data_IF_506844922399
#
_entry.id   IF_506844922399
#
_cell.length_a   1.000
_cell.length_b   1.000
_cell.length_c   1.000
_cell.angle_alpha   90.00
_cell.angle_beta   90.00
_cell.angle_gamma   90.00
#
_symmetry.space_group_name_H-M   'P 1'
#
loop_
_entity.id
_entity.type
_entity.pdbx_description
1 polymer ?
#
# COMPACT_ATOMS: atom_id res chain seq x y z
N UNK A 1 20.01 43.00 30.27
CA UNK A 1 19.07 44.28 30.85
C UNK A 1 18.21 42.62 31.77
N UNK A 2 18.42 41.97 32.45
CA UNK A 2 17.75 42.19 34.15
C UNK A 2 16.44 41.87 34.36
N UNK A 3 16.45 40.70 34.94
CA UNK A 3 16.30 41.09 36.11
C UNK A 3 15.66 39.05 36.99
N UNK A 4 16.95 38.29 37.59
CA UNK A 4 16.63 37.36 38.43
C UNK A 4 16.18 37.57 39.75
N UNK A 5 15.39 37.20 40.38
CA UNK A 5 14.92 37.47 41.70
C UNK A 5 15.45 36.18 42.84
N UNK A 6 16.53 36.67 43.20
CA UNK A 6 16.67 35.96 44.00
C UNK A 6 16.12 34.96 45.57
N UNK A 7 16.05 33.80 45.85
CA UNK A 7 15.61 33.27 47.13
C UNK A 7 16.39 32.95 48.07
N UNK A 8 16.26 33.90 49.12
CA UNK A 8 17.42 33.99 50.31
C UNK A 8 16.93 32.37 51.42
N UNK A 9 17.95 32.49 51.55
CA UNK A 9 17.99 31.19 52.33
C UNK A 9 18.05 31.56 53.93
N UNK A 10 16.96 30.88 54.43
CA UNK A 10 16.48 31.17 55.55
C UNK A 10 17.39 30.06 56.89
N UNK A 11 17.85 30.74 57.53
CA UNK A 11 18.74 29.97 58.65
C UNK A 11 17.72 28.87 59.69
N UNK A 12 18.60 27.72 59.70
CA UNK A 12 17.54 26.69 60.45
C UNK A 12 18.78 27.08 62.10
N UNK A 13 18.03 27.12 62.94
CA UNK A 13 18.68 27.26 63.98
C UNK A 13 18.91 26.03 65.30
N UNK A 14 19.91 25.82 65.84
CA UNK A 14 20.62 25.13 65.76
C UNK A 14 19.79 24.65 67.47
N UNK A 15 18.65 24.34 67.91
CA UNK A 15 17.90 24.05 69.38
C UNK A 15 18.50 22.29 69.28
N UNK A 16 19.34 22.49 70.34
CA UNK A 16 20.05 21.24 70.96
C UNK A 16 18.77 21.10 71.90
N UNK A 17 18.48 19.47 71.80
CA UNK A 17 17.06 18.86 72.24
C UNK A 17 18.23 18.59 73.70
N UNK A 18 17.55 18.58 75.26
CA UNK A 18 18.09 18.42 76.66
C UNK A 18 18.00 16.28 76.21
N UNK A 19 19.48 16.02 77.26
CA UNK A 19 19.57 15.00 77.11
C UNK A 19 18.33 14.16 78.24
N UNK A 20 17.85 14.68 78.31
CA UNK A 20 16.37 13.45 79.00
C UNK A 20 15.20 12.99 78.17
N UNK A 21 15.33 14.18 77.11
CA UNK A 21 14.39 13.58 75.70
C UNK A 21 15.00 12.45 74.81
N UNK A 22 16.13 12.45 74.28
CA UNK A 22 16.92 11.92 73.46
C UNK A 22 17.01 10.52 74.99
N UNK A 23 17.24 10.43 76.00
CA UNK A 23 16.75 8.68 76.38
C UNK A 23 15.32 8.08 76.34
N UNK A 24 14.55 9.28 76.48
CA UNK A 24 12.52 9.03 76.81
C UNK A 24 12.70 8.15 74.88
N UNK A 25 13.66 8.67 73.62
CA UNK A 25 12.96 8.46 72.57
C UNK A 25 13.61 6.98 71.96
N UNK A 26 14.95 7.02 73.10
CA UNK A 26 15.31 5.20 72.62
C UNK A 26 14.67 4.33 73.68
N UNK A 27 13.97 4.35 74.72
CA UNK A 27 13.32 3.58 75.45
C UNK A 27 12.22 3.28 75.00
N UNK A 28 11.21 3.85 73.79
CA UNK A 28 10.43 3.85 73.13
C UNK A 28 10.42 3.16 71.93
N UNK A 29 11.49 3.14 71.45
CA UNK A 29 11.95 2.14 70.35
C UNK A 29 11.92 1.00 70.49
N UNK A 30 12.54 0.69 71.49
CA UNK A 30 13.31 -0.81 72.22
C UNK A 30 11.80 -1.63 73.24
N UNK A 31 10.56 -1.02 72.76
CA UNK A 31 9.41 -1.88 73.77
C UNK A 31 8.88 -1.98 72.97
N UNK A 32 8.68 -2.99 71.39
CA UNK A 32 7.51 -3.15 71.20
C UNK A 32 7.43 -3.35 69.81
N UNK A 33 8.16 -3.43 69.21
CA UNK A 33 7.84 -4.59 67.97
C UNK A 33 8.41 -5.83 68.38
N UNK A 34 7.59 -6.59 68.43
CA UNK A 34 7.54 -8.08 68.59
C UNK A 34 8.72 -8.60 67.14
N UNK A 35 9.32 -9.44 67.57
CA UNK A 35 10.04 -9.88 66.32
C UNK A 35 8.84 -10.79 64.89
N UNK A 36 8.09 -10.98 65.71
CA UNK A 36 6.73 -11.32 64.80
C UNK A 36 5.94 -10.79 63.98
N UNK A 37 6.30 -9.41 64.15
CA UNK A 37 5.18 -8.16 63.67
C UNK A 37 6.56 -7.37 62.75
N UNK A 38 7.31 -7.84 62.60
CA UNK A 38 8.88 -6.74 61.71
C UNK A 38 8.60 -8.48 60.79
N UNK A 39 8.53 -9.62 60.85
CA UNK A 39 8.95 -10.93 59.44
C UNK A 39 7.16 -10.09 59.07
N UNK A 40 6.14 -10.10 59.93
CA UNK A 40 5.13 -9.97 59.36
C UNK A 40 4.46 -8.55 58.58
N UNK A 41 5.57 -7.46 58.89
CA UNK A 41 5.52 -6.52 58.00
C UNK A 41 6.33 -6.78 56.48
N UNK A 42 7.88 -7.26 56.55
CA UNK A 42 8.70 -7.71 55.57
C UNK A 42 8.13 -8.61 54.81
N UNK A 43 7.12 -9.60 55.56
CA UNK A 43 6.32 -10.48 54.18
C UNK A 43 5.42 -9.56 53.51
N UNK A 44 4.71 -8.77 54.24
CA UNK A 44 3.51 -8.00 52.94
C UNK A 44 4.03 -6.83 52.16
N UNK A 45 5.28 -6.42 52.88
CA UNK A 45 5.89 -5.20 51.79
C UNK A 45 6.53 -6.33 50.70
N UNK A 46 7.25 -7.26 50.68
CA UNK A 46 7.47 -8.15 49.85
C UNK A 46 6.52 -8.86 48.48
N UNK A 47 5.51 -9.17 49.62
CA UNK A 47 4.16 -9.79 48.61
C UNK A 47 4.11 -8.60 47.66
N UNK A 48 3.22 -7.09 48.36
CA UNK A 48 2.98 -5.61 47.70
C UNK A 48 3.76 -5.86 46.36
N UNK A 49 5.20 -5.43 46.79
CA UNK A 49 6.16 -5.26 45.40
C UNK A 49 6.33 -6.45 45.01
N UNK A 50 6.16 -7.72 45.06
CA UNK A 50 5.96 -8.73 43.84
C UNK A 50 4.86 -8.84 43.01
N UNK A 51 3.56 -8.29 43.83
CA UNK A 51 2.45 -7.77 42.94
C UNK A 51 2.69 -6.52 42.24
N UNK A 52 3.25 -5.44 42.93
CA UNK A 52 3.04 -4.57 41.98
C UNK A 52 4.72 -4.52 40.91
N UNK A 53 5.26 -5.75 41.00
CA UNK A 53 6.31 -5.83 39.96
C UNK A 53 6.02 -6.82 38.56
N UNK A 54 4.78 -7.62 39.21
CA UNK A 54 4.00 -8.35 38.90
C UNK A 54 3.02 -7.81 37.59
N UNK A 55 2.36 -6.25 37.89
CA UNK A 55 1.90 -5.76 37.15
C UNK A 55 1.71 -4.84 35.94
N UNK A 56 3.15 -4.58 35.76
CA UNK A 56 4.18 -4.20 35.10
C UNK A 56 4.56 -4.29 33.59
N UNK A 57 4.42 -5.70 33.68
CA UNK A 57 4.45 -6.66 32.16
C UNK A 57 3.29 -6.82 31.43
N UNK A 58 2.48 -5.10 31.23
CA UNK A 58 1.85 -4.25 30.34
C UNK A 58 2.96 -3.87 29.24
N UNK A 59 3.79 -5.49 28.98
CA UNK A 59 4.63 -5.20 27.55
C UNK A 59 3.87 -4.10 26.43
N UNK A 60 4.18 -2.81 26.45
CA UNK A 60 3.24 -1.97 25.59
C UNK A 60 4.22 -2.48 24.15
N UNK A 61 2.97 -3.13 23.47
CA UNK A 61 3.30 -3.68 22.07
C UNK A 61 3.92 -3.11 21.66
N UNK A 62 5.36 -2.72 21.38
CA UNK A 62 6.08 -1.69 20.75
C UNK A 62 5.59 -1.40 18.83
N UNK A 63 4.59 -0.30 19.12
CA UNK A 63 3.63 -0.30 17.55
C UNK A 63 4.59 -0.47 16.33
N UNK A 64 4.38 -1.24 15.67
CA UNK A 64 5.54 -2.09 14.31
C UNK A 64 5.14 -1.05 13.88
N UNK A 65 6.37 -0.40 12.70
CA UNK A 65 6.09 0.98 11.67
C UNK A 65 6.52 0.04 10.62
N UNK A 66 5.59 0.67 9.54
CA UNK A 66 5.85 0.66 8.13
C UNK A 66 5.73 1.73 7.59
N UNK A 67 6.89 1.97 6.39
CA UNK A 67 6.55 3.12 5.64
C UNK A 67 6.06 2.58 3.83
N UNK A 68 4.78 2.39 3.54
CA UNK A 68 3.94 2.00 2.41
C UNK A 68 3.57 3.72 1.84
N UNK A 69 4.19 3.02 0.57
CA UNK A 69 3.58 4.07 -0.69
C UNK A 69 2.56 3.77 -2.28
N UNK A 70 2.04 4.49 -2.41
CA UNK A 70 1.36 4.37 -4.07
C UNK A 70 1.48 5.14 -4.95
N UNK A 71 1.32 4.92 -6.03
CA UNK A 71 1.71 5.53 -7.28
C UNK A 71 0.84 6.58 -8.13
N UNK A 72 -0.83 6.32 -7.53
CA UNK A 72 -1.81 7.67 -8.27
C UNK A 72 -2.90 7.33 -7.71
N UNK A 73 -3.72 8.36 -7.39
CA UNK A 73 -4.70 8.62 -6.93
C UNK A 73 -6.12 8.32 -7.60
N UNK A 74 -5.75 6.75 -7.80
CA UNK A 74 -7.22 5.84 -8.29
C UNK A 74 -7.56 4.92 -7.73
N UNK A 75 -8.64 4.70 -8.19
CA UNK A 75 -9.54 3.74 -6.98
C UNK A 75 -8.98 2.30 -7.01
N UNK A 76 -8.28 1.97 -8.03
CA UNK A 76 -7.42 0.69 -7.89
C UNK A 76 -6.56 0.61 -6.72
N UNK A 77 -6.28 1.91 -6.34
CA UNK A 77 -5.47 1.83 -5.37
C UNK A 77 -5.97 2.18 -3.85
N UNK A 78 -7.45 2.30 -3.69
CA UNK A 78 -8.13 2.53 -2.40
C UNK A 78 -8.09 1.17 -1.47
N UNK A 79 -7.49 -0.12 -1.16
CA UNK A 79 -7.51 -1.55 -0.46
C UNK A 79 -6.07 -0.38 0.21
N UNK A 80 -4.95 0.03 -0.08
CA UNK A 80 -4.53 1.05 1.18
C UNK A 80 -4.66 1.92 1.59
N UNK A 81 -5.66 2.77 0.97
CA UNK A 81 -6.68 3.87 1.96
C UNK A 81 -7.21 3.31 2.83
N UNK A 82 -7.96 2.43 2.79
CA UNK A 82 -9.04 1.69 3.31
C UNK A 82 -8.08 1.20 4.49
N UNK A 83 -7.55 0.37 4.08
CA UNK A 83 -6.66 -0.27 5.52
C UNK A 83 -6.28 1.05 6.23
N UNK A 84 -5.76 2.00 5.66
CA UNK A 84 -5.31 3.32 6.67
C UNK A 84 -6.69 3.78 7.63
N UNK A 85 -7.67 4.08 6.86
CA UNK A 85 -8.65 4.94 7.35
C UNK A 85 -9.97 4.20 8.35
N UNK A 86 -10.46 2.77 7.60
CA UNK A 86 -11.11 1.91 8.39
C UNK A 86 -10.13 1.40 9.36
N UNK A 87 -8.80 1.56 9.67
CA UNK A 87 -7.78 1.31 10.73
C UNK A 87 -7.79 -0.45 10.78
N UNK A 88 -7.42 -1.15 9.79
CA UNK A 88 -7.29 -2.77 9.76
C UNK A 88 -5.69 -2.55 10.02
N UNK A 89 -4.75 -1.57 9.30
CA UNK A 89 -3.26 -2.01 9.82
C UNK A 89 -3.88 -1.50 11.05
N UNK A 90 -3.96 -0.74 12.53
CA UNK A 90 -4.27 -0.63 14.06
C UNK A 90 -4.30 -1.82 14.49
N UNK A 91 -5.47 -2.34 13.55
CA UNK A 91 -5.93 -3.71 14.48
C UNK A 91 -4.76 -5.03 14.35
N UNK A 92 -4.58 -4.69 13.52
CA UNK A 92 -2.98 -5.86 13.27
C UNK A 92 -1.88 -5.06 14.04
N UNK A 93 -1.67 -4.39 14.78
CA UNK A 93 -0.62 -3.71 16.01
C UNK A 93 0.19 -2.69 15.26
N UNK A 94 0.12 -2.15 13.46
CA UNK A 94 1.17 -1.26 13.01
C UNK A 94 0.51 -0.43 12.66
N UNK A 95 1.44 1.13 12.90
CA UNK A 95 1.64 2.01 12.84
C UNK A 95 2.01 2.32 11.32
N UNK A 96 1.31 2.33 9.79
CA UNK A 96 1.64 2.71 8.42
C UNK A 96 1.42 4.10 8.19
N UNK A 97 2.53 4.35 8.10
CA UNK A 97 2.83 5.87 6.95
C UNK A 97 2.81 5.65 5.46
N UNK A 98 1.69 6.44 5.01
CA UNK A 98 1.30 6.27 3.44
C UNK A 98 1.93 7.97 3.05
N UNK A 99 2.68 7.38 1.70
CA UNK A 99 3.42 8.18 0.68
C UNK A 99 2.76 8.34 -0.46
N UNK A 100 2.51 9.32 -0.97
CA UNK A 100 2.48 9.29 -2.49
C UNK A 100 3.27 9.51 -3.23
N UNK A 101 3.73 8.86 -4.01
CA UNK A 101 4.86 8.50 -5.29
C UNK A 101 4.54 8.70 -6.99
N UNK A 102 4.53 9.72 -7.18
CA UNK A 102 3.57 10.16 -8.38
C UNK A 102 4.69 9.39 -10.20
N UNK A 103 5.03 8.41 -9.63
CA UNK A 103 6.23 6.98 -10.17
C UNK A 103 6.58 5.40 -10.17
N UNK A 104 5.99 4.98 -10.89
CA UNK A 104 6.43 3.42 -10.81
C UNK A 104 7.80 3.42 -10.25
N UNK A 105 8.23 3.83 -11.47
CA UNK A 105 10.17 4.17 -11.42
C UNK A 105 10.50 4.54 -10.19
N UNK A 106 10.22 5.72 -9.70
CA UNK A 106 10.54 6.13 -8.34
C UNK A 106 10.10 5.87 -7.29
N UNK A 107 9.00 4.70 -7.05
CA UNK A 107 8.69 4.07 -6.22
C UNK A 107 9.19 2.84 -6.15
N UNK A 108 9.61 2.40 -6.99
CA UNK A 108 10.83 1.12 -6.91
C UNK A 108 12.22 1.77 -6.55
N UNK A 109 12.39 3.10 -6.87
CA UNK A 109 14.18 3.63 -6.76
C UNK A 109 13.94 3.39 -4.78
N UNK A 110 12.81 4.09 -4.32
CA UNK A 110 12.83 4.52 -2.81
C UNK A 110 12.35 2.91 -2.33
N UNK A 111 12.04 1.89 -2.34
CA UNK A 111 12.04 0.55 -2.08
C UNK A 111 12.84 0.03 -1.88
N UNK A 112 14.07 0.28 -2.82
CA UNK A 112 15.42 -0.44 -3.31
C UNK A 112 16.26 0.62 -2.15
N UNK A 113 16.17 1.74 -2.25
CA UNK A 113 16.70 3.31 -1.46
C UNK A 113 16.41 2.80 0.48
N UNK A 114 15.42 1.46 0.89
CA UNK A 114 14.88 1.26 2.02
C UNK A 114 13.76 2.96 2.78
N UNK A 115 13.58 3.32 1.87
CA UNK A 115 13.26 4.54 2.42
C UNK A 115 11.74 4.54 2.78
N UNK A 116 10.91 3.42 1.51
CA UNK A 116 9.72 2.67 1.58
C UNK A 116 9.92 1.24 1.77
N UNK A 117 8.97 1.19 2.89
CA UNK A 117 8.99 -0.79 3.06
C UNK A 117 8.03 -1.49 1.69
N UNK A 118 7.56 -1.11 1.61
CA UNK A 118 6.48 -1.64 0.81
C UNK A 118 5.18 -1.04 -0.26
N UNK A 119 5.28 -1.39 -1.57
CA UNK A 119 4.63 -0.46 -2.22
C UNK A 119 3.42 -0.86 -2.82
N UNK A 120 1.98 -0.20 -3.39
CA UNK A 120 1.09 -0.72 -4.19
C UNK A 120 1.22 0.15 -5.38
N UNK A 121 2.12 -0.56 -6.72
CA UNK A 121 2.97 -0.16 -8.12
C UNK A 121 1.99 -0.94 -9.01
N UNK A 122 2.31 -0.20 -10.17
CA UNK A 122 2.25 -1.29 -11.28
C UNK A 122 3.19 -2.32 -12.00
N UNK A 123 3.03 -3.55 -11.98
CA UNK A 123 4.18 -4.49 -12.16
C UNK A 123 5.13 -4.22 -13.01
N UNK A 124 4.92 -3.59 -13.84
CA UNK A 124 5.74 -3.23 -15.20
C UNK A 124 7.28 -2.90 -14.57
N UNK A 125 6.85 -1.50 -13.68
CA UNK A 125 8.53 -0.71 -13.04
C UNK A 125 9.19 -2.05 -12.30
N UNK A 126 9.01 -2.79 -11.17
CA UNK A 126 9.55 -3.55 -10.58
C UNK A 126 9.78 -4.73 -11.01
N UNK A 127 9.34 -5.47 -12.27
CA UNK A 127 9.91 -6.43 -12.99
C UNK A 127 10.81 -6.03 -14.62
N UNK A 128 11.12 -4.31 -14.54
CA UNK A 128 11.85 -4.05 -15.54
C UNK A 128 13.03 -3.73 -14.57
N UNK A 129 12.71 -3.10 -13.35
CA UNK A 129 13.70 -3.19 -12.28
C UNK A 129 14.41 -4.26 -12.02
N UNK A 130 13.98 -4.96 -11.64
CA UNK A 130 14.63 -7.15 -11.86
C UNK A 130 15.38 -7.24 -13.31
N UNK A 131 14.60 -7.03 -14.07
CA UNK A 131 15.25 -8.02 -15.14
C UNK A 131 16.81 -6.85 -15.47
N UNK A 132 16.32 -6.04 -15.00
CA UNK A 132 18.08 -4.93 -14.95
C UNK A 132 18.96 -4.69 -13.82
N UNK A 133 18.73 -5.92 -13.13
CA UNK A 133 19.43 -6.05 -12.21
C UNK A 133 19.36 -5.81 -11.06
N UNK A 134 18.22 -4.92 -10.49
CA UNK A 134 17.35 -4.86 -9.20
C UNK A 134 17.24 -5.99 -8.34
N UNK A 135 18.03 -7.01 -8.23
CA UNK A 135 17.86 -8.10 -7.78
C UNK A 135 17.11 -8.20 -6.59
N UNK A 136 17.50 -7.06 -5.86
CA UNK A 136 16.87 -7.10 -4.48
C UNK A 136 15.71 -6.65 -4.31
N UNK A 137 15.01 -6.35 -5.31
CA UNK A 137 13.33 -6.21 -5.49
C UNK A 137 12.60 -7.26 -5.50
N UNK A 138 11.45 -7.46 -5.38
CA UNK A 138 10.53 -8.58 -4.49
C UNK A 138 8.76 -8.38 -4.73
N UNK A 139 8.23 -8.55 -5.57
CA UNK A 139 6.39 -9.02 -5.47
C UNK A 139 6.30 -9.78 -4.49
N UNK A 140 5.25 -9.20 -3.79
CA UNK A 140 5.02 -9.94 -2.36
C UNK A 140 3.43 -10.06 -2.29
N UNK A 141 2.87 -10.25 -3.19
CA UNK A 141 1.23 -9.94 -3.47
C UNK A 141 1.13 -9.07 -4.76
N UNK A 142 -0.62 -9.52 -5.44
CA UNK A 142 -0.93 -8.83 -6.04
C UNK A 142 -2.22 -8.65 -6.01
N UNK A 143 -3.00 -7.42 -6.08
CA UNK A 143 -4.57 -7.24 -5.93
C UNK A 143 -5.07 -6.94 -7.31
N UNK A 144 -4.61 -6.66 -8.62
CA UNK A 144 -5.50 -7.09 -9.68
C UNK A 144 -4.64 -7.20 -11.19
N UNK A 145 -5.17 -8.63 -11.09
CA UNK A 145 -4.05 -9.65 -12.35
C UNK A 145 -4.56 -9.60 -13.63
N UNK A 146 -5.49 -8.74 -14.51
CA UNK A 146 -5.89 -8.43 -15.58
C UNK A 146 -6.28 -7.04 -15.95
N UNK A 147 -5.67 -6.65 -17.38
CA UNK A 147 -5.73 -5.62 -17.73
C UNK A 147 -7.62 -4.95 -17.60
N UNK A 148 -8.10 -3.82 -17.10
CA UNK A 148 -9.25 -3.26 -17.38
C UNK A 148 -8.64 -1.77 -18.33
N UNK A 149 -10.13 -1.33 -18.51
CA UNK A 149 -10.15 -0.19 -19.29
C UNK A 149 -10.69 -0.15 -20.74
N UNK A 150 -10.38 1.12 -21.60
CA UNK A 150 -10.60 1.11 -22.63
C UNK A 150 -9.54 2.16 -23.71
N UNK A 151 -9.90 1.84 -24.92
CA UNK A 151 -8.85 2.89 -25.66
C UNK A 151 -10.40 3.72 -26.47
N UNK A 152 -10.46 4.85 -26.13
CA UNK A 152 -11.75 6.02 -26.70
C UNK A 152 -10.86 6.69 -27.51
N UNK A 153 -11.80 7.14 -28.40
CA UNK A 153 -11.48 7.76 -29.43
C UNK A 153 -12.76 8.60 -30.52
N UNK A 154 -11.96 9.59 -31.21
CA UNK A 154 -13.57 10.40 -32.53
C UNK A 154 -13.27 9.42 -33.13
N UNK A 155 -15.18 10.23 -33.25
CA UNK A 155 -16.68 9.28 -33.75
C UNK A 155 -16.13 8.87 -35.28
N UNK A 156 -15.17 9.39 -35.86
CA UNK A 156 -14.36 8.85 -37.45
C UNK A 156 -13.59 7.61 -37.18
N UNK A 157 -13.26 6.97 -35.39
CA UNK A 157 -12.66 5.70 -36.23
C UNK A 157 -13.70 5.05 -35.49
N UNK A 158 -14.21 3.86 -36.18
CA UNK A 158 -14.86 3.33 -36.13
C UNK A 158 -14.60 1.87 -35.64
N UNK A 159 -13.47 1.38 -35.89
CA UNK A 159 -12.75 -0.32 -35.71
C UNK A 159 -11.33 -0.12 -34.60
N UNK A 160 -11.27 -0.89 -34.65
CA UNK A 160 -9.11 -1.00 -34.07
C UNK A 160 -8.50 -1.01 -34.92
N UNK A 161 -8.59 -1.78 -36.27
CA UNK A 161 -8.04 -1.01 -37.52
C UNK A 161 -7.59 0.23 -37.89
N UNK A 162 -9.03 1.09 -37.83
CA UNK A 162 -8.49 2.89 -38.21
C UNK A 162 -7.67 3.06 -37.06
N UNK A 163 -6.86 3.01 -36.18
CA UNK A 163 -6.20 3.38 -35.07
C UNK A 163 -5.42 3.13 -35.90
N UNK A 164 -4.40 2.68 -36.97
CA UNK A 164 -3.34 3.00 -37.75
C UNK A 164 -3.17 4.05 -38.53
N UNK A 165 -2.23 4.51 -38.50
CA UNK A 165 -1.17 5.81 -38.54
C UNK A 165 -2.31 7.40 -37.37
N UNK A 166 -2.62 6.63 -36.71
CA UNK A 166 -3.51 7.58 -35.93
C UNK A 166 -2.49 7.99 -34.31
N UNK A 167 -2.84 9.39 -33.76
CA UNK A 167 -2.40 9.71 -32.55
C UNK A 167 -3.24 9.07 -31.44
N UNK A 168 -2.42 8.03 -30.50
CA UNK A 168 -2.67 7.74 -29.42
C UNK A 168 -2.44 8.50 -28.78
N UNK A 169 -2.94 8.93 -27.46
CA UNK A 169 -2.68 9.39 -26.30
C UNK A 169 -1.98 8.44 -25.28
N UNK A 170 -0.95 8.45 -24.89
CA UNK A 170 -0.38 7.37 -22.98
C UNK A 170 0.21 8.48 -22.14
N UNK A 171 0.36 7.54 -20.97
CA UNK A 171 1.13 8.78 -19.98
C UNK A 171 2.69 8.68 -20.03
N UNK A 172 3.59 7.79 -20.41
CA UNK A 172 4.34 7.49 -20.82
C UNK A 172 5.02 6.05 -21.17
N UNK A 173 5.66 6.43 -22.59
CA UNK A 173 6.43 4.77 -22.84
C UNK A 173 7.27 4.00 -21.44
N UNK A 174 6.48 2.84 -21.56
CA UNK A 174 6.55 2.08 -20.35
C UNK A 174 6.12 1.89 -18.95
N UNK A 175 4.93 2.41 -19.00
CA UNK A 175 3.84 2.77 -18.21
C UNK A 175 2.62 2.03 -18.40
N UNK A 176 2.01 1.47 -17.63
CA UNK A 176 0.50 0.41 -17.80
C UNK A 176 -0.16 0.90 -19.15
N UNK A 177 -0.64 2.09 -19.30
CA UNK A 177 -1.47 2.25 -20.61
C UNK A 177 -0.69 2.04 -21.79
N UNK A 178 0.78 2.09 -21.93
CA UNK A 178 1.42 2.01 -22.85
C UNK A 178 1.50 0.18 -23.15
N UNK A 179 1.44 -0.58 -21.68
CA UNK A 179 2.01 -1.79 -21.78
C UNK A 179 0.68 -2.53 -22.46
N UNK A 180 -0.69 -1.69 -21.65
CA UNK A 180 -1.97 -2.12 -22.20
C UNK A 180 -1.91 -1.69 -23.60
N UNK A 181 -1.70 -0.97 -24.43
CA UNK A 181 -2.01 -0.35 -26.16
C UNK A 181 -1.21 -1.77 -26.95
N UNK A 182 -0.26 -1.74 -26.48
CA UNK A 182 1.27 -2.91 -26.58
C UNK A 182 0.30 -4.66 -27.14
N UNK A 183 -0.11 -5.09 -25.44
CA UNK A 183 -0.95 -6.07 -25.71
C UNK A 183 -2.00 -6.28 -26.06
N UNK A 184 -2.82 -5.30 -26.06
CA UNK A 184 -4.39 -5.33 -26.21
C UNK A 184 -4.15 -5.31 -27.86
N UNK A 185 -3.51 -4.50 -28.54
CA UNK A 185 -4.09 -4.23 -29.95
C UNK A 185 -2.66 -5.47 -30.65
N UNK A 186 -2.09 -5.51 -30.45
CA UNK A 186 -0.92 -6.82 -30.75
C UNK A 186 -2.03 -8.21 -31.35
N UNK A 187 -3.09 -8.22 -30.47
CA UNK A 187 -4.62 -9.19 -30.79
C UNK A 187 -5.12 -8.81 -32.25
N UNK A 188 -4.68 -7.63 -32.27
CA UNK A 188 -5.53 -7.19 -33.60
C UNK A 188 -4.21 -6.93 -34.73
N UNK A 189 -3.19 -7.34 -34.57
CA UNK A 189 -2.10 -7.56 -36.13
C UNK A 189 -1.34 -6.06 -36.09
N UNK A 190 -1.87 -5.20 -35.21
CA UNK A 190 -1.60 -3.93 -34.96
C UNK A 190 -0.16 -3.70 -33.73
N UNK A 191 1.13 -3.10 -34.24
CA UNK A 191 2.44 -2.78 -33.82
C UNK A 191 2.59 -1.71 -33.16
N UNK A 192 1.86 -1.20 -31.68
CA UNK A 192 1.97 0.20 -31.60
C UNK A 192 3.13 1.06 -32.07
N UNK A 193 4.41 0.76 -31.93
CA UNK A 193 5.45 1.29 -32.18
C UNK A 193 5.51 1.92 -33.72
N UNK A 194 5.02 1.05 -34.50
CA UNK A 194 4.83 0.84 -36.04
C UNK A 194 3.68 1.58 -37.06
N UNK A 195 2.98 1.01 -35.60
CA UNK A 195 1.72 1.50 -37.19
C UNK A 195 0.67 2.50 -36.12
N UNK A 196 1.08 3.06 -35.22
CA UNK A 196 0.38 4.40 -34.60
C UNK A 196 1.49 5.34 -33.95
N UNK A 197 0.95 6.50 -34.16
CA UNK A 197 1.83 7.60 -33.66
C UNK A 197 1.93 7.91 -32.25
N UNK A 198 2.67 7.79 -30.88
CA UNK A 198 2.18 7.61 -29.47
C UNK A 198 2.62 9.33 -29.41
N UNK A 199 1.56 10.09 -28.63
CA UNK A 199 1.46 11.51 -27.93
C UNK A 199 1.87 10.94 -26.43
N UNK A 200 3.07 11.09 -25.80
CA UNK A 200 3.03 11.14 -24.07
C UNK A 200 2.40 12.44 -23.27
N UNK A 201 1.99 11.79 -22.60
CA UNK A 201 1.20 13.01 -22.23
C UNK A 201 1.70 13.53 -20.34
N UNK A 202 2.02 12.70 -20.49
CA UNK A 202 2.95 12.84 -19.06
C UNK A 202 2.21 12.32 -18.13
N UNK A 203 0.57 12.36 -17.53
CA UNK A 203 -0.08 11.93 -16.96
C UNK A 203 -1.15 11.39 -17.70
N UNK A 204 -2.06 10.33 -17.03
CA UNK A 204 -3.71 10.20 -17.46
C UNK A 204 -4.32 11.44 -17.59
N UNK A 205 -3.99 12.30 -16.42
CA UNK A 205 -5.42 12.95 -16.68
C UNK A 205 -5.67 14.36 -17.75
N UNK A 206 -4.26 14.74 -18.33
CA UNK A 206 -4.00 15.18 -19.20
C UNK A 206 -4.61 14.81 -20.78
N UNK A 207 -5.53 13.38 -20.80
CA UNK A 207 -6.08 12.69 -21.86
C UNK A 207 -6.77 12.76 -22.40
N UNK A 208 -8.26 13.13 -21.56
CA UNK A 208 -9.40 13.60 -22.18
C UNK A 208 -9.43 15.32 -22.53
N UNK A 209 -8.44 16.22 -21.91
CA UNK A 209 -8.21 17.19 -22.31
C UNK A 209 -7.45 17.22 -23.64
N UNK A 210 -6.83 16.89 -23.80
CA UNK A 210 -5.83 16.07 -25.19
C UNK A 210 -6.98 15.70 -26.37
N UNK A 211 -7.41 14.93 -26.05
CA UNK A 211 -8.07 14.02 -26.86
C UNK A 211 -9.85 15.44 -27.27
N UNK A 212 -10.04 15.75 -26.44
CA UNK A 212 -11.00 16.89 -26.50
C UNK A 212 -10.33 17.82 -27.45
N UNK A 213 -9.45 18.60 -27.55
CA UNK A 213 -8.14 19.38 -28.26
C UNK A 213 -7.94 18.49 -29.40
N UNK A 214 -8.06 17.89 -30.01
CA UNK A 214 -7.73 17.38 -31.16
C UNK A 214 -6.26 16.64 -31.18
N UNK A 215 -5.40 17.02 -30.07
CA UNK A 215 -4.12 16.80 -30.18
C UNK A 215 -3.76 15.59 -30.45
N UNK A 216 -4.95 14.67 -30.07
CA UNK A 216 -4.65 13.60 -29.95
C UNK A 216 -6.08 12.84 -30.56
N UNK A 217 -6.33 11.24 -31.37
CA UNK A 217 -7.08 11.09 -32.04
C UNK A 217 -7.87 9.88 -31.18
N UNK A 218 -7.07 9.26 -30.42
CA UNK A 218 -7.45 8.34 -29.44
C UNK A 218 -6.83 8.56 -28.13
N UNK A 219 -7.23 7.67 -26.99
CA UNK A 219 -6.30 7.73 -25.46
C UNK A 219 -7.05 6.12 -25.39
N UNK A 220 -5.47 5.90 -25.06
CA UNK A 220 -5.47 4.48 -23.81
C UNK A 220 -5.86 4.72 -22.01
N UNK A 221 -7.46 4.48 -22.15
CA UNK A 221 -7.49 5.05 -20.46
C UNK A 221 -8.92 4.16 -19.46
N UNK A 222 -7.99 3.86 -18.61
CA UNK A 222 -9.06 3.20 -17.03
C UNK A 222 -9.94 4.52 -16.54
N UNK A 223 -10.74 3.74 -15.61
CA UNK A 223 -11.68 4.43 -15.17
C UNK A 223 -10.78 5.10 -13.99
N UNK A 224 -11.54 6.57 -14.11
CA UNK A 224 -12.67 7.38 -14.88
C UNK A 224 -12.35 8.03 -15.51
N UNK A 225 -11.51 7.88 -16.35
CA UNK A 225 -11.11 9.16 -17.70
C UNK A 225 -11.68 8.48 -18.84
N UNK A 226 -11.97 7.33 -19.16
CA UNK A 226 -12.45 6.48 -20.19
C UNK A 226 -14.38 6.72 -19.99
N UNK A 227 -14.88 7.30 -18.85
CA UNK A 227 -15.90 7.70 -19.01
C UNK A 227 -15.91 9.26 -19.04
N UNK A 228 -15.25 9.95 -18.67
CA UNK A 228 -15.29 11.18 -18.57
C UNK A 228 -14.82 11.72 -20.32
N UNK A 229 -14.35 10.95 -21.21
CA UNK A 229 -14.36 10.72 -23.02
C UNK A 229 -15.34 10.32 -23.74
N UNK A 230 -16.20 9.46 -22.71
CA UNK A 230 -17.61 8.79 -23.10
C UNK A 230 -18.81 10.00 -23.06
N UNK A 231 -18.64 10.51 -21.81
CA UNK A 231 -19.69 11.92 -21.42
C UNK A 231 -19.75 13.13 -22.77
N UNK A 232 -17.93 13.29 -22.98
CA UNK A 232 -18.02 14.35 -23.97
C UNK A 232 -18.28 13.91 -25.23
N UNK A 233 -18.92 12.37 -25.93
CA UNK A 233 -19.30 11.61 -26.74
C UNK A 233 -18.00 11.35 -28.02
N UNK A 234 -16.92 10.74 -27.20
CA UNK A 234 -15.59 9.74 -27.59
C UNK A 234 -16.27 8.83 -27.55
N UNK A 235 -16.14 7.93 -28.90
CA UNK A 235 -16.40 6.32 -28.97
C UNK A 235 -15.39 4.98 -27.79
N UNK A 236 -16.05 4.35 -27.05
CA UNK A 236 -15.36 3.41 -27.03
C UNK A 236 -14.95 2.49 -27.95
N UNK A 237 -13.16 2.30 -28.53
CA UNK A 237 -13.30 1.59 -29.98
C UNK A 237 -12.87 0.08 -29.25
N UNK A 238 -12.21 -0.08 -28.14
CA UNK A 238 -11.69 -1.06 -28.05
C UNK A 238 -11.99 -1.26 -26.49
N UNK A 239 -13.00 -2.36 -25.40
CA UNK A 239 -12.81 -2.38 -24.65
C UNK A 239 -12.01 -3.53 -23.95
N UNK A 240 -10.25 -3.25 -23.58
CA UNK A 240 -9.34 -3.86 -23.68
C UNK A 240 -10.31 -5.12 -21.89
N UNK A 241 -10.75 -4.49 -20.79
CA UNK A 241 -11.22 -5.37 -19.64
C UNK A 241 -12.25 -6.78 -20.63
N UNK A 242 -12.72 -6.97 -21.10
CA UNK A 242 -13.37 -7.64 -22.39
C UNK A 242 -12.38 -8.62 -23.02
N UNK A 243 -11.34 -8.20 -23.46
CA UNK A 243 -9.94 -9.42 -23.71
C UNK A 243 -9.89 -10.35 -22.85
N UNK A 244 -9.60 -9.88 -21.16
CA UNK A 244 -9.37 -10.75 -19.70
C UNK A 244 -8.00 -11.09 -20.20
N UNK A 245 -7.14 -10.18 -20.41
CA UNK A 245 -5.86 -10.40 -20.55
C UNK A 245 -5.07 -10.54 -19.09
N UNK A 246 -4.25 -11.36 -18.86
CA UNK A 246 -3.49 -11.73 -17.77
C UNK A 246 -2.39 -9.92 -17.95
N UNK A 247 -2.11 -9.88 -16.73
CA UNK A 247 -1.34 -8.89 -16.46
C UNK A 247 -0.55 -8.71 -15.08
N UNK A 248 0.20 -8.07 -14.65
CA UNK A 248 0.50 -7.44 -13.28
C UNK A 248 -0.17 -6.49 -12.61
N UNK A 249 -0.91 -5.94 -12.70
CA UNK A 249 -1.65 -4.75 -12.79
C UNK A 249 -1.91 -3.50 -11.59
N UNK A 250 -1.91 -4.18 -10.89
CA UNK A 250 -1.15 -4.11 -9.26
C UNK A 250 -0.46 -4.91 -8.37
N UNK A 251 0.67 -4.56 -8.23
CA UNK A 251 1.07 -5.54 -7.18
C UNK A 251 1.94 -4.99 -6.06
N UNK A 252 2.07 -5.52 -5.05
CA UNK A 252 3.33 -5.10 -3.93
C UNK A 252 4.05 -5.09 -3.94
N UNK A 253 5.00 -4.26 -4.10
CA UNK A 253 6.28 -4.55 -3.97
C UNK A 253 7.38 -4.84 -2.57
N UNK A 254 8.45 -4.83 -2.60
CA UNK A 254 9.27 -5.16 -1.30
C UNK A 254 11.03 -5.52 -1.77
N UNK A 255 11.60 -5.00 -1.00
CA UNK A 255 12.66 -5.27 -1.04
C UNK A 255 12.83 -6.55 -0.46
N UNK A 256 13.86 -7.37 -0.94
CA UNK A 256 14.17 -9.04 -0.29
C UNK A 256 14.89 -8.54 1.20
N UNK A 257 15.79 -7.57 1.31
CA UNK A 257 16.67 -7.16 2.54
C UNK A 257 15.45 -6.60 3.77
N UNK A 258 14.30 -6.38 2.50
CA UNK A 258 13.16 -5.63 3.92
C UNK A 258 12.13 -6.51 4.25
N UNK A 259 11.86 -8.00 3.30
CA UNK A 259 11.00 -9.25 3.71
C UNK A 259 12.24 -9.79 4.73
N UNK A 260 12.67 -10.08 5.14
CA UNK A 260 13.90 -10.83 5.37
C UNK A 260 13.60 -10.07 7.27
N UNK A 261 14.07 -8.71 7.48
CA UNK A 261 14.06 -8.08 8.62
C UNK A 261 12.68 -7.78 8.99
N UNK A 262 11.28 -7.72 8.16
CA UNK A 262 10.24 -6.84 8.96
C UNK A 262 9.33 -8.21 8.35
N UNK A 263 9.47 -9.33 8.04
CA UNK A 263 8.44 -10.47 7.79
C UNK A 263 7.18 -10.82 8.83
N UNK A 264 7.90 -9.83 10.22
CA UNK A 264 6.13 -10.30 10.66
C UNK A 264 5.33 -9.25 10.52
N UNK A 265 6.18 -7.70 10.63
CA UNK A 265 5.25 -6.53 9.72
C UNK A 265 4.69 -6.68 8.54
N UNK A 266 5.16 -7.23 7.73
CA UNK A 266 4.92 -7.39 6.45
C UNK A 266 3.48 -8.50 6.23
N UNK A 267 3.95 -9.95 7.14
CA UNK A 267 2.64 -10.53 7.08
C UNK A 267 0.95 -9.78 7.62
N UNK A 268 1.53 -9.02 8.75
CA UNK A 268 0.63 -7.85 9.52
C UNK A 268 -0.14 -6.82 8.22
N UNK A 269 0.97 -6.42 7.35
CA UNK A 269 0.59 -5.85 6.29
C UNK A 269 -0.51 -6.00 5.14
N UNK A 270 -0.29 -7.30 5.03
CA UNK A 270 -0.65 -8.29 3.98
C UNK A 270 -2.06 -9.04 4.68
N UNK A 271 -2.09 -9.31 5.89
CA UNK A 271 -3.62 -9.38 6.35
C UNK A 271 -4.48 -8.10 6.50
N UNK A 272 -4.08 -6.86 6.94
CA UNK A 272 -4.94 -5.64 6.57
C UNK A 272 -5.14 -5.51 5.40
N UNK A 273 -4.13 -5.95 4.08
CA UNK A 273 -4.00 -5.23 3.42
C UNK A 273 -5.38 -6.01 2.67
N UNK A 274 -5.66 -7.45 2.56
CA UNK A 274 -6.66 -8.80 2.40
C UNK A 274 -8.05 -8.28 2.94
N UNK A 275 -8.21 -7.61 4.15
CA UNK A 275 -9.62 -7.04 4.84
C UNK A 275 -10.12 -6.03 4.26
N UNK A 276 -8.97 -4.91 3.55
CA UNK A 276 -9.30 -3.77 2.59
C UNK A 276 -9.48 -4.31 1.56
N UNK A 277 -8.71 -5.29 0.87
CA UNK A 277 -9.42 -5.65 -0.24
C UNK A 277 -10.99 -6.42 -0.54
N UNK A 278 -11.42 -7.00 0.99
CA UNK A 278 -13.05 -7.26 0.99
C UNK A 278 -13.90 -6.38 1.53
N UNK A 279 -13.36 -5.03 2.49
CA UNK A 279 -14.03 -4.19 2.31
C UNK A 279 -14.23 -3.67 1.41
N UNK A 280 -13.36 -3.30 -0.01
CA UNK A 280 -13.71 -2.56 -0.91
C UNK A 280 -14.73 -3.58 -2.01
N UNK A 281 -14.87 -4.41 -2.35
CA UNK A 281 -15.66 -5.31 -2.83
C UNK A 281 -17.29 -5.81 -2.06
N UNK A 282 -17.26 -5.42 -0.81
CA UNK A 282 -18.35 -5.34 0.16
C UNK A 282 -18.64 -4.51 0.53
N UNK A 283 -18.11 -3.29 0.90
CA UNK A 283 -18.98 -2.18 1.34
C UNK A 283 -18.43 -0.80 0.09
N UNK A 284 -19.32 -0.62 -0.78
CA UNK A 284 -19.48 -0.17 -2.02
C UNK A 284 -19.57 1.77 -1.33
N UNK A 285 -20.22 1.48 0.01
CA UNK A 285 -20.75 3.03 -0.21
C UNK A 285 -19.48 4.08 0.87
N UNK A 286 -18.81 3.20 1.74
CA UNK A 286 -17.97 3.22 2.91
C UNK A 286 -16.59 3.50 1.31
N UNK A 287 -16.35 2.60 0.54
CA UNK A 287 -15.33 2.70 -0.69
C UNK A 287 -15.43 3.89 -1.11
N UNK A 288 -16.87 4.22 -1.97
CA UNK A 288 -16.69 5.40 -2.41
C UNK A 288 -16.48 6.54 -1.84
N UNK A 289 -16.48 6.59 -0.40
CA UNK A 289 -16.53 7.95 0.79
C UNK A 289 -14.44 7.41 0.65
N UNK A 290 -14.18 6.60 0.80
CA UNK A 290 -12.57 6.82 0.62
C UNK A 290 -11.76 7.37 -0.54
N UNK A 291 -12.43 6.82 -1.74
CA UNK A 291 -12.13 7.02 -2.91
C UNK A 291 -11.95 8.53 -2.84
N UNK A 292 -13.64 8.89 -3.04
CA UNK A 292 -13.94 10.29 -3.24
C UNK A 292 -12.70 11.27 -2.08
N UNK A 293 -12.54 11.44 -1.26
CA UNK A 293 -11.34 11.69 -0.30
C UNK A 293 -10.17 11.86 -0.50
N UNK A 294 -9.46 10.62 -1.38
CA UNK A 294 -8.09 10.43 -1.82
C UNK A 294 -8.02 11.18 -3.29
N UNK A 295 -8.77 10.40 -4.04
CA UNK A 295 -8.96 10.82 -5.68
C UNK A 295 -9.24 12.28 -5.74
N UNK A 296 -10.22 13.22 -4.71
CA UNK A 296 -10.78 14.69 -4.65
C UNK A 296 -12.05 14.87 -5.95
N UNK A 297 -12.25 13.44 -6.67
CA UNK A 297 -13.40 13.18 -7.52
C UNK A 297 -14.82 13.04 -6.47
N UNK A 298 -15.48 14.10 -6.14
CA UNK A 298 -16.84 14.54 -5.84
C UNK A 298 -18.00 13.33 -6.28
N UNK A 299 -17.83 13.85 -8.22
CA UNK A 299 -19.11 12.85 -8.83
C UNK A 299 -19.60 11.44 -8.07
N UNK A 300 -20.51 11.11 -7.41
CA UNK A 300 -21.08 10.07 -7.17
C UNK A 300 -21.22 8.46 -8.21
N UNK A 301 -21.65 9.09 -8.94
CA UNK A 301 -21.12 7.98 -10.82
C UNK A 301 -19.70 7.89 -10.95
N UNK A 302 -19.33 8.94 -11.02
CA UNK A 302 -17.91 8.89 -11.27
C UNK A 302 -17.38 7.59 -10.36
N UNK A 303 -17.11 8.01 -9.48
CA UNK A 303 -16.58 7.39 -8.13
C UNK A 303 -17.13 5.48 -8.30
N UNK A 304 -18.60 5.23 -8.10
CA UNK A 304 -19.13 3.86 -8.42
C UNK A 304 -18.82 3.47 -9.25
N UNK A 305 -18.47 4.24 -10.70
CA UNK A 305 -18.34 3.27 -12.05
C UNK A 305 -16.61 3.33 -11.75
N UNK A 306 -16.21 3.88 -11.57
CA UNK A 306 -14.37 3.66 -11.25
C UNK A 306 -14.44 2.34 -10.30
N UNK A 307 -15.13 2.25 -9.14
CA UNK A 307 -15.31 0.94 -7.90
C UNK A 307 -15.46 0.13 -9.18
N UNK A 308 -16.68 0.11 -9.22
CA UNK A 308 -16.94 -1.26 -10.02
C UNK A 308 -16.64 -2.04 -11.33
N UNK A 309 -15.90 -0.70 -11.82
CA UNK A 309 -14.50 -1.37 -13.14
C UNK A 309 -13.60 -2.07 -12.64
N UNK A 310 -13.04 -1.06 -11.39
CA UNK A 310 -11.98 -1.94 -10.94
C UNK A 310 -12.32 -3.30 -10.14
N UNK A 311 -13.31 -3.59 -9.35
CA UNK A 311 -13.95 -4.84 -8.82
C UNK A 311 -14.11 -6.17 -9.54
N UNK A 312 -13.97 -5.48 -10.95
CA UNK A 312 -14.00 -6.62 -12.06
C UNK A 312 -12.56 -7.18 -11.98
N UNK A 313 -11.67 -6.93 -11.78
CA UNK A 313 -10.22 -7.49 -11.82
C UNK A 313 -9.39 -7.65 -10.73
N UNK A 314 -9.88 -7.21 -9.60
CA UNK A 314 -9.77 -7.05 -8.26
C UNK A 314 -9.55 -8.40 -7.94
N UNK A 315 -8.06 -8.95 -7.32
CA UNK A 315 -8.13 -10.60 -6.89
C UNK A 315 -7.55 -10.45 -5.48
N UNK A 316 -9.15 -11.56 -4.82
CA UNK A 316 -9.34 -11.50 -3.72
C UNK A 316 -8.16 -13.11 -2.67
N UNK A 317 -7.56 -13.24 -3.51
CA UNK A 317 -5.99 -14.48 -2.50
C UNK A 317 -5.04 -13.37 -2.56
N UNK A 318 -4.22 -12.57 -3.32
CA UNK A 318 -3.55 -11.93 -3.13
C UNK A 318 -2.39 -12.56 -3.85
N UNK A 319 -2.92 -13.81 -4.25
CA UNK A 319 -1.90 -14.39 -5.23
C UNK A 319 -1.31 -14.09 -6.34
N UNK A 320 -0.18 -14.17 -6.98
CA UNK A 320 0.45 -13.36 -7.92
C UNK A 320 0.34 -14.73 -9.19
N UNK A 321 -0.28 -13.99 -9.74
CA UNK A 321 -0.76 -14.50 -11.45
C UNK A 321 0.75 -14.20 -12.00
N UNK A 322 1.44 -15.79 -12.25
CA UNK A 322 2.31 -15.70 -12.83
C UNK A 322 2.49 -15.32 -14.43
N UNK A 323 1.72 -15.37 -15.39
CA UNK A 323 0.81 -15.44 -17.14
C UNK A 323 0.80 -13.58 -16.84
N UNK A 324 0.58 -12.85 -16.10
CA UNK A 324 0.84 -11.60 -15.68
C UNK A 324 2.20 -10.91 -16.03
N UNK A 325 2.98 -11.65 -15.17
CA UNK A 325 4.30 -11.46 -15.58
C UNK A 325 5.20 -11.94 -16.45
N UNK A 326 4.93 -12.84 -17.17
CA UNK A 326 5.32 -13.88 -18.18
C UNK A 326 5.37 -12.84 -19.47
N UNK A 327 3.73 -12.30 -20.02
CA UNK A 327 3.03 -11.10 -20.54
C UNK A 327 4.30 -10.26 -20.53
N UNK A 328 4.29 -9.46 -19.50
CA UNK A 328 5.37 -8.61 -19.23
C UNK A 328 6.73 -8.86 -19.71
N UNK A 329 7.32 -9.93 -19.25
CA UNK A 329 8.81 -10.58 -19.55
C UNK A 329 8.85 -11.05 -21.48
N UNK A 330 7.74 -11.24 -21.80
CA UNK A 330 7.86 -10.76 -23.36
C UNK A 330 7.20 -9.53 -24.29
N UNK A 331 7.07 -8.40 -22.89
CA UNK A 331 6.76 -7.54 -23.86
C UNK A 331 8.56 -6.77 -24.29
N UNK A 332 8.66 -6.83 -22.81
CA UNK A 332 10.36 -6.51 -21.95
C UNK A 332 11.45 -6.85 -23.22
N UNK A 333 11.03 -8.56 -23.48
CA UNK A 333 12.16 -8.97 -24.11
C UNK A 333 12.55 -8.80 -25.33
N UNK A 334 11.33 -7.88 -26.42
CA UNK A 334 11.33 -7.16 -27.68
C UNK A 334 12.93 -6.19 -27.78
N UNK A 335 13.01 -5.48 -26.61
CA UNK A 335 14.01 -4.72 -26.66
C UNK A 335 15.19 -4.98 -25.67
N UNK A 336 14.84 -6.03 -24.62
CA UNK A 336 15.69 -6.44 -23.69
C UNK A 336 15.91 -7.85 -23.87
N UNK A 337 17.10 -8.46 -24.27
CA UNK A 337 17.49 -9.53 -24.59
C UNK A 337 17.17 -10.60 -23.11
N UNK A 338 17.59 -10.10 -22.15
CA UNK A 338 17.86 -11.15 -21.15
C UNK A 338 16.22 -10.91 -19.98
N UNK A 339 15.59 -10.50 -20.25
CA UNK A 339 13.95 -10.87 -20.33
C UNK A 339 13.30 -12.16 -20.93
N UNK A 340 13.74 -12.43 -21.97
CA UNK A 340 13.38 -13.66 -22.84
C UNK A 340 13.80 -15.18 -21.93
N UNK A 341 14.73 -14.96 -20.94
CA UNK A 341 15.46 -16.31 -20.48
C UNK A 341 15.06 -16.00 -18.78
N UNK A 342 14.62 -15.28 -18.47
CA UNK A 342 13.44 -14.82 -17.37
C UNK A 342 12.31 -15.99 -16.89
N UNK A 343 12.49 -16.62 -15.84
CA UNK A 343 11.29 -17.24 -15.66
C UNK A 343 10.41 -16.26 -14.01
N UNK A 344 8.92 -16.26 -14.65
CA UNK A 344 8.15 -15.56 -13.69
C UNK A 344 8.38 -15.86 -11.87
N UNK A 345 8.42 -16.95 -11.63
CA UNK A 345 9.16 -17.18 -10.79
C UNK A 345 10.03 -16.88 -9.74
N UNK A 346 10.94 -16.06 -10.30
CA UNK A 346 11.88 -15.48 -9.95
C UNK A 346 11.51 -14.04 -9.64
N UNK A 347 10.59 -13.52 -9.86
CA UNK A 347 10.09 -12.39 -9.45
C UNK A 347 8.88 -11.98 -8.12
N UNK A 348 9.00 -13.07 -8.01
CA UNK A 348 7.68 -13.01 -6.12
C UNK A 348 8.17 -14.01 -5.57
N UNK A 349 7.91 -13.13 -4.51
CA UNK A 349 7.82 -14.12 -3.21
C UNK A 349 6.43 -14.32 -2.61
N UNK A 350 6.18 -16.05 -2.57
CA UNK A 350 4.70 -16.32 -2.43
C UNK A 350 4.35 -16.55 -0.93
N UNK A 351 5.14 -16.57 0.17
CA UNK A 351 5.21 -16.69 1.55
C UNK A 351 4.27 -16.14 2.18
N UNK A 352 4.20 -14.80 1.88
CA UNK A 352 2.79 -14.14 2.66
C UNK A 352 1.08 -14.61 1.81
N UNK A 353 1.43 -14.38 0.60
CA UNK A 353 -0.03 -15.00 0.33
C UNK A 353 -0.43 -16.64 0.62
N UNK A 354 0.62 -17.62 0.50
CA UNK A 354 0.61 -18.98 0.81
C UNK A 354 0.15 -19.05 2.52
N UNK A 355 1.23 -18.06 3.50
CA UNK A 355 0.03 -18.14 4.91
C UNK A 355 -1.04 -17.50 4.88
N UNK A 356 -1.31 -16.50 4.27
CA UNK A 356 -3.01 -15.95 4.17
C UNK A 356 -3.90 -16.79 3.79
N UNK A 357 -3.71 -17.75 2.53
CA UNK A 357 -4.05 -19.13 2.20
C UNK A 357 -4.22 -20.34 3.39
N UNK A 358 -3.11 -20.45 3.91
CA UNK A 358 -2.75 -21.98 4.32
C UNK A 358 -3.47 -21.90 6.14
N UNK A 359 -3.49 -20.30 6.59
CA UNK A 359 -3.67 -20.10 8.09
C UNK A 359 -5.29 -20.17 8.13
N UNK A 360 -5.83 -20.30 6.90
CA UNK A 360 -7.43 -20.24 6.83
C UNK A 360 -8.14 -19.09 6.81
N UNK A 361 -6.97 -18.03 7.37
CA UNK A 361 -7.45 -16.88 6.93
C UNK A 361 -8.83 -16.03 6.08
N UNK A 362 -8.03 -16.33 4.76
CA UNK A 362 -8.65 -16.18 3.79
C UNK A 362 -10.46 -17.06 3.77
N UNK A 363 -9.94 -18.59 3.86
CA UNK A 363 -11.46 -18.31 3.97
C UNK A 363 -12.37 -17.97 4.87
N UNK A 364 -11.77 -17.57 6.14
CA UNK A 364 -12.23 -17.02 7.39
C UNK A 364 -13.29 -15.66 6.39
N UNK A 365 -12.37 -15.06 5.64
CA UNK A 365 -12.70 -13.83 5.09
C UNK A 365 -13.97 -13.33 4.01
N UNK A 366 -13.72 -14.57 3.65
CA UNK A 366 -14.51 -14.73 2.17
C UNK A 366 -15.70 -15.84 2.31
N UNK A 367 -15.30 -16.63 3.08
CA UNK A 367 -16.58 -17.58 2.99
C UNK A 367 -16.16 -18.82 1.96
N UNK A 368 -17.84 -18.95 1.06
CA UNK A 368 -17.84 -19.41 0.32
C UNK A 368 -18.04 -18.87 -0.96
N UNK A 369 -17.37 -17.33 -1.43
CA UNK A 369 -17.20 -16.78 -1.95
C UNK A 369 -15.78 -16.51 -2.57
N UNK A 370 -14.49 -17.39 -1.99
CA UNK A 370 -13.07 -17.25 -2.33
C UNK A 370 -12.96 -17.97 -3.45
#
# INVERSE_FOLDING_TARGET
>A
MDIIPSLGYAAVDDGSLSGSSRRRLIGAIERGISMTAFHRMLTVFGIVLAVCVGLHNESAAQTQSLTAFYTAPVASMAPMWIAKEVGFFKKQGLDVKLVFIASGPTGTTSVLAGETDVGIIGGFAPIRAIVGGAKDLVIIGQSKNRMTGNIVGKKDIASVQDLKGRRLGIDRIGSNPDMFAQAALSRFQIDTMRDLQYVQLGNIGNGVPALKGGTIDALIAGAPHDLFAQRLGFKVILDITALKIPFAVTVLASARNTVERKQGELAKFMHAYAEAVHYFLTNPEGTAQIVAKYTKVEDREVNAYAIESESKAMERTLQVDPKGIELILALIGKTVPQAASAKAEDFYDARFTTELRDSGFLKKLWGDKL
#
